data_IF_210635466155
#
_entry.id   IF_210635466155
#
_cell.length_a   1.000
_cell.length_b   1.000
_cell.length_c   1.000
_cell.angle_alpha   90.00
_cell.angle_beta   90.00
_cell.angle_gamma   90.00
#
_symmetry.space_group_name_H-M   'P 1'
#
loop_
_entity.id
_entity.type
_entity.pdbx_description
1 polymer ?
#
# COMPACT_ATOMS: atom_id res chain seq x y z
N UNK A 1 34.99 -15.90 -22.94
CA UNK A 1 33.68 -16.70 -22.81
C UNK A 1 32.68 -16.55 -21.83
N UNK A 2 31.51 -15.89 -22.32
CA UNK A 2 29.82 -15.29 -22.70
C UNK A 2 30.03 -14.41 -21.06
N UNK A 3 29.82 -12.86 -21.68
CA UNK A 3 28.75 -12.22 -20.85
C UNK A 3 27.30 -12.76 -20.87
N UNK A 4 26.58 -11.54 -19.87
CA UNK A 4 25.36 -11.66 -19.48
C UNK A 4 24.68 -12.39 -18.66
N UNK A 5 23.85 -11.82 -17.06
CA UNK A 5 22.53 -11.28 -17.41
C UNK A 5 22.22 -10.59 -16.23
N UNK A 6 21.36 -9.30 -17.03
CA UNK A 6 20.97 -8.06 -15.78
C UNK A 6 20.05 -9.31 -15.15
N UNK A 7 19.69 -8.40 -13.73
CA UNK A 7 18.96 -9.23 -12.97
C UNK A 7 17.53 -8.21 -13.64
N UNK A 8 16.94 -8.99 -14.63
CA UNK A 8 15.80 -8.43 -15.23
C UNK A 8 15.03 -7.68 -14.10
N UNK A 9 13.98 -6.56 -14.10
CA UNK A 9 13.31 -5.95 -13.39
C UNK A 9 12.08 -7.07 -13.19
N UNK A 10 11.63 -7.94 -12.20
CA UNK A 10 10.30 -8.92 -11.85
C UNK A 10 9.41 -7.69 -12.66
N UNK A 11 9.02 -8.27 -13.66
CA UNK A 11 7.76 -8.01 -14.39
C UNK A 11 6.63 -8.53 -13.35
N UNK A 12 5.76 -7.37 -12.98
CA UNK A 12 4.26 -7.07 -11.97
C UNK A 12 3.54 -8.19 -12.78
N UNK A 13 3.36 -9.43 -12.89
CA UNK A 13 2.38 -10.13 -13.41
C UNK A 13 2.31 -10.84 -15.09
N UNK A 14 3.13 -11.65 -15.51
CA UNK A 14 3.12 -12.59 -16.02
C UNK A 14 2.31 -14.24 -15.97
N UNK A 15 1.02 -14.03 -15.96
CA UNK A 15 0.52 -14.84 -16.29
C UNK A 15 -1.34 -15.17 -16.81
N UNK A 16 -1.23 -15.81 -17.80
CA UNK A 16 -2.69 -15.50 -18.94
C UNK A 16 -3.82 -15.96 -17.86
N UNK A 17 -4.52 -15.51 -17.29
CA UNK A 17 -5.39 -15.46 -16.63
C UNK A 17 -6.68 -14.61 -17.41
N UNK A 18 -7.68 -15.23 -18.01
CA UNK A 18 -9.22 -14.75 -18.58
C UNK A 18 -9.36 -13.41 -18.27
N UNK A 19 -10.38 -12.68 -19.40
CA UNK A 19 -10.72 -10.91 -18.99
C UNK A 19 -11.50 -11.21 -18.09
N UNK A 20 -10.67 -11.41 -16.40
CA UNK A 20 -12.12 -11.26 -15.61
C UNK A 20 -11.70 -9.98 -14.67
N UNK A 21 -12.39 -9.33 -14.14
CA UNK A 21 -12.34 -7.62 -13.68
C UNK A 21 -11.26 -7.63 -12.70
N UNK A 22 -10.49 -6.52 -13.06
CA UNK A 22 -9.24 -6.08 -12.32
C UNK A 22 -9.58 -5.06 -11.08
N UNK A 23 -9.32 -5.37 -10.24
CA UNK A 23 -9.66 -4.31 -8.96
C UNK A 23 -8.34 -3.83 -8.67
N UNK A 24 -7.82 -2.66 -8.87
CA UNK A 24 -6.45 -2.34 -8.35
C UNK A 24 -6.33 -1.09 -7.80
N UNK A 25 -6.52 -0.66 -6.86
CA UNK A 25 -5.29 0.60 -6.01
C UNK A 25 -4.13 1.24 -6.09
N UNK A 26 -3.42 1.91 -5.71
CA UNK A 26 -2.42 2.66 -5.74
C UNK A 26 -2.66 3.88 -4.48
N UNK A 27 -2.11 3.56 -3.46
CA UNK A 27 -2.35 4.85 -2.47
C UNK A 27 -0.89 5.57 -2.17
N UNK A 28 -0.84 6.18 -2.17
CA UNK A 28 0.24 7.15 -1.64
C UNK A 28 0.05 7.96 -0.95
N UNK A 29 0.87 8.03 0.34
CA UNK A 29 0.21 8.70 1.86
C UNK A 29 1.27 8.85 2.94
N UNK A 30 0.42 9.47 4.01
CA UNK A 30 1.69 9.35 5.29
C UNK A 30 0.81 8.25 6.30
N UNK A 31 1.25 7.69 7.03
CA UNK A 31 0.33 6.75 8.03
C UNK A 31 0.22 7.56 9.14
N UNK A 32 -1.21 7.06 9.68
CA UNK A 32 -1.59 7.97 10.26
C UNK A 32 -1.32 8.35 12.19
N UNK A 33 -1.15 6.30 12.54
CA UNK A 33 -1.40 5.77 13.27
C UNK A 33 0.45 4.53 13.34
N UNK A 34 0.65 3.93 14.61
CA UNK A 34 1.44 3.00 14.48
C UNK A 34 0.34 1.67 13.88
N UNK A 35 1.01 0.84 13.14
CA UNK A 35 -0.18 -0.17 13.30
C UNK A 35 0.04 -1.17 14.10
N UNK A 36 -1.27 -1.45 14.25
CA UNK A 36 -1.95 -2.84 15.29
C UNK A 36 -1.64 -4.00 14.69
N UNK A 37 -1.09 -4.65 15.02
CA UNK A 37 -0.88 -6.75 14.80
C UNK A 37 -2.08 -7.30 16.00
N UNK A 38 -2.76 -7.91 15.46
CA UNK A 38 -3.55 -8.86 15.59
C UNK A 38 -3.56 -10.21 15.51
N UNK A 39 -2.85 -11.54 16.47
CA UNK A 39 -2.88 -12.67 15.99
C UNK A 39 -4.28 -13.21 16.07
N UNK A 40 -5.04 -13.71 14.99
CA UNK A 40 -6.31 -14.25 15.15
C UNK A 40 -6.26 -15.91 15.67
N UNK A 41 -5.05 -16.42 15.06
CA UNK A 41 -4.67 -18.15 15.15
C UNK A 41 -3.22 -18.43 15.11
N UNK A 42 -2.50 -19.22 15.22
CA UNK A 42 -1.41 -19.78 14.72
C UNK A 42 -0.81 -19.65 14.06
N UNK A 43 -1.50 -19.38 13.12
CA UNK A 43 -1.18 -19.23 11.24
C UNK A 43 -1.63 -18.33 10.93
N UNK A 44 -2.47 -17.30 11.10
CA UNK A 44 -2.76 -15.74 10.94
C UNK A 44 -3.14 -14.68 11.35
N UNK A 45 -2.07 -13.97 11.00
CA UNK A 45 -1.83 -12.60 11.69
C UNK A 45 -2.72 -11.62 10.56
N UNK A 46 -3.39 -10.56 11.54
CA UNK A 46 -4.30 -9.35 10.70
C UNK A 46 -2.83 -7.89 11.53
N UNK A 47 -2.72 -6.94 10.42
CA UNK A 47 -1.90 -5.84 10.41
C UNK A 47 -2.87 -4.84 9.99
N UNK A 48 -3.32 -3.91 10.69
CA UNK A 48 -4.00 -2.87 10.55
C UNK A 48 -3.89 -1.17 11.16
N UNK A 49 -3.52 -0.41 9.91
CA UNK A 49 -3.38 0.67 10.05
C UNK A 49 -4.23 1.95 9.21
N UNK A 50 -3.50 3.53 9.40
CA UNK A 50 -4.56 4.23 8.85
C UNK A 50 -3.62 4.98 7.74
N UNK A 51 -4.05 5.47 6.37
CA UNK A 51 -3.08 6.20 5.20
C UNK A 51 -3.95 7.31 5.28
N UNK A 52 -3.09 8.46 5.23
CA UNK A 52 -3.55 10.05 5.28
C UNK A 52 -3.19 9.90 3.82
N UNK A 53 -4.13 10.39 2.50
CA UNK A 53 -3.91 11.32 1.53
C UNK A 53 -4.14 12.00 1.26
N UNK A 54 -3.39 12.98 0.96
CA UNK A 54 -3.59 14.10 0.98
C UNK A 54 -3.34 15.11 -0.85
N UNK A 55 -4.85 15.87 -1.27
CA UNK A 55 -4.72 16.32 -2.58
C UNK A 55 -5.08 17.74 -2.41
N UNK A 56 -4.47 18.90 -3.29
CA UNK A 56 -4.50 20.13 -3.20
C UNK A 56 -4.55 20.50 -4.27
N UNK A 57 -6.31 20.85 -4.12
CA UNK A 57 -7.41 20.93 -5.21
C UNK A 57 -7.58 23.09 -5.29
N UNK A 58 -7.59 24.19 -6.25
CA UNK A 58 -8.01 24.84 -6.34
C UNK A 58 -9.43 25.19 -6.67
N UNK A 59 -10.49 26.18 -5.65
CA UNK A 59 -11.64 26.11 -5.33
C UNK A 59 -12.07 27.12 -6.64
N UNK A 60 -13.17 27.50 -6.73
CA UNK A 60 -13.56 28.07 -8.03
C UNK A 60 -13.41 30.18 -7.63
N UNK A 61 -12.92 29.97 -6.54
CA UNK A 61 -12.61 31.67 -6.24
C UNK A 61 -11.00 31.45 -6.31
N UNK A 62 -10.41 30.44 -6.44
CA UNK A 62 -8.47 30.69 -6.42
C UNK A 62 -8.19 30.10 -5.49
N UNK A 63 -8.76 30.14 -4.33
CA UNK A 63 -7.88 29.41 -3.25
C UNK A 63 -7.65 27.85 -3.70
N UNK A 64 -6.44 27.83 -2.97
CA UNK A 64 -6.00 26.28 -2.82
C UNK A 64 -6.36 25.60 -1.39
N UNK A 65 -7.45 24.96 -1.84
CA UNK A 65 -7.98 23.84 -0.53
C UNK A 65 -7.55 22.26 -0.58
N UNK A 66 -6.61 22.22 0.94
CA UNK A 66 -6.11 21.09 1.05
C UNK A 66 -7.36 19.68 1.33
N UNK A 67 -7.39 19.03 0.88
CA UNK A 67 -8.54 17.98 1.02
C UNK A 67 -7.73 16.42 0.91
N UNK A 68 -7.89 16.08 2.52
CA UNK A 68 -7.13 14.59 3.47
C UNK A 68 -8.31 13.75 3.26
N UNK A 69 -8.00 12.43 2.71
CA UNK A 69 -8.55 11.39 2.73
C UNK A 69 -7.86 10.06 3.60
N UNK A 70 -8.79 9.63 4.84
CA UNK A 70 -8.55 8.35 5.16
C UNK A 70 -8.70 7.33 4.86
N UNK A 71 -7.68 6.17 4.59
CA UNK A 71 -7.75 5.00 4.29
C UNK A 71 -7.43 4.20 5.73
N UNK A 72 -8.38 2.85 5.70
CA UNK A 72 -7.76 1.77 6.30
C UNK A 72 -7.72 0.34 5.58
N UNK A 73 -5.73 0.17 6.29
CA UNK A 73 -5.77 -0.57 5.46
C UNK A 73 -5.59 -1.88 6.37
N UNK A 74 -5.92 -3.11 5.75
CA UNK A 74 -5.70 -4.27 6.15
C UNK A 74 -5.21 -5.02 5.68
N UNK A 75 -3.59 -5.61 5.99
CA UNK A 75 -3.01 -7.17 5.58
C UNK A 75 -3.15 -8.17 6.05
N UNK A 76 -3.23 -9.33 5.53
CA UNK A 76 -2.62 -10.58 5.98
C UNK A 76 -1.85 -11.32 6.01
N UNK A 77 -1.58 -11.88 7.30
CA UNK A 77 -0.08 -12.76 7.26
C UNK A 77 1.27 -11.72 6.49
N UNK A 78 1.10 -10.27 6.69
CA UNK A 78 2.35 -9.38 6.57
C UNK A 78 3.59 -10.29 7.25
N UNK A 79 4.93 -9.71 6.36
CA UNK A 79 6.36 -10.52 7.17
C UNK A 79 6.39 -9.62 8.03
N UNK A 80 6.91 -10.09 9.48
CA UNK A 80 7.08 -10.02 10.44
C UNK A 80 7.84 -8.26 10.31
N UNK A 81 8.73 -8.35 9.50
CA UNK A 81 10.02 -7.11 9.17
C UNK A 81 9.13 -5.77 8.49
N UNK A 82 8.00 -5.85 8.08
CA UNK A 82 7.56 -5.31 7.61
C UNK A 82 6.57 -4.13 8.35
N UNK A 83 6.21 -5.19 9.07
CA UNK A 83 5.29 -4.52 10.40
C UNK A 83 6.09 -3.29 11.01
N UNK A 84 7.36 -3.64 11.37
CA UNK A 84 8.33 -2.75 12.20
C UNK A 84 8.55 -1.42 11.14
N UNK A 85 8.40 -1.10 10.17
CA UNK A 85 8.68 -0.32 9.47
C UNK A 85 6.92 0.76 9.35
N UNK A 86 5.94 0.06 9.06
CA UNK A 86 5.13 0.93 9.60
C UNK A 86 4.86 1.62 10.86
N UNK A 87 5.07 3.14 10.90
CA UNK A 87 5.23 4.02 11.83
C UNK A 87 4.41 4.97 11.69
N UNK A 88 3.57 5.67 13.06
CA UNK A 88 2.86 6.76 12.44
C UNK A 88 4.38 7.75 12.06
N UNK A 89 3.86 8.60 10.96
CA UNK A 89 4.98 9.79 10.39
C UNK A 89 4.77 9.64 8.75
#
# INVERSE_FOLDING_TARGET
>A
MSLLRRSLSRAFSTSVATRSNVNKAILVGNVGSDCEVKQISEEKTVTTYSLATSEMRKDKEGNTIKQTQWHRIVGWNIRPHTTDKIKKG
#
